data_IF_956780398938
#
_entry.id   IF_956780398938
#
_cell.length_a   1.000
_cell.length_b   1.000
_cell.length_c   1.000
_cell.angle_alpha   90.00
_cell.angle_beta   90.00
_cell.angle_gamma   90.00
#
_symmetry.space_group_name_H-M   'P 1'
#
loop_
_entity.id
_entity.type
_entity.pdbx_description
1 polymer ?
#
# COMPACT_ATOMS: atom_id res chain seq x y z
N UNK A 1 41.99 -3.03 27.29
CA UNK A 1 41.38 -4.32 26.04
C UNK A 1 40.16 -4.49 26.60
N UNK A 2 39.53 -4.71 27.65
CA UNK A 2 38.21 -4.98 28.28
C UNK A 2 37.19 -4.04 27.74
N UNK A 3 37.88 -2.65 28.15
CA UNK A 3 36.95 -1.34 27.66
C UNK A 3 36.38 -1.20 26.48
N UNK A 4 37.50 -2.11 25.47
CA UNK A 4 37.41 -1.63 23.86
C UNK A 4 36.03 -2.47 23.15
N UNK A 5 36.63 -3.84 23.68
CA UNK A 5 35.73 -4.97 23.86
C UNK A 5 33.86 -4.43 23.64
N UNK A 6 33.69 -3.91 25.33
CA UNK A 6 32.41 -3.33 25.35
C UNK A 6 32.49 -2.38 24.37
N UNK A 7 32.76 -1.41 24.07
CA UNK A 7 32.34 -0.36 23.21
C UNK A 7 32.20 -0.83 22.20
N UNK A 8 32.94 -1.73 21.27
CA UNK A 8 32.55 -2.54 20.28
C UNK A 8 31.32 -3.36 20.38
N UNK A 9 30.86 -4.06 21.61
CA UNK A 9 30.03 -4.60 21.22
C UNK A 9 28.93 -3.15 21.50
N UNK A 10 29.10 -2.10 22.57
CA UNK A 10 27.79 -1.42 22.13
C UNK A 10 26.98 -0.55 20.94
N UNK A 11 28.36 -0.56 19.89
CA UNK A 11 28.17 0.13 18.76
C UNK A 11 27.52 -1.70 17.16
N UNK A 12 27.38 -2.58 17.92
CA UNK A 12 26.72 -3.74 16.84
C UNK A 12 25.31 -3.82 17.22
N UNK A 13 24.86 -3.19 18.20
CA UNK A 13 23.11 -3.36 18.71
C UNK A 13 22.49 -2.07 18.28
N UNK A 14 22.82 -1.18 17.32
CA UNK A 14 22.12 -0.38 16.46
C UNK A 14 20.70 -1.40 15.75
N UNK A 15 19.84 -1.58 16.24
CA UNK A 15 19.07 -2.57 15.61
C UNK A 15 18.32 -1.32 14.62
N UNK A 16 18.97 -1.65 13.48
CA UNK A 16 18.46 -1.22 12.07
C UNK A 16 16.90 -1.26 11.75
N UNK A 17 16.12 -0.50 12.35
CA UNK A 17 14.81 -0.09 12.21
C UNK A 17 14.60 -0.73 10.66
N UNK A 18 13.81 -2.20 10.72
CA UNK A 18 12.81 -2.54 9.21
C UNK A 18 12.44 -1.23 8.19
N UNK A 19 12.43 -0.50 7.16
CA UNK A 19 11.76 0.26 6.35
C UNK A 19 11.83 -0.42 4.90
N UNK A 20 10.19 -0.39 5.08
CA UNK A 20 9.79 -0.93 3.58
C UNK A 20 10.00 0.17 2.74
N UNK A 21 10.55 0.96 1.67
CA UNK A 21 10.42 1.90 0.85
C UNK A 21 10.77 1.25 -0.70
N UNK A 22 10.53 2.53 -1.77
CA UNK A 22 10.63 1.53 -3.18
C UNK A 22 11.91 1.99 -3.31
N UNK A 23 13.06 0.98 -3.89
CA UNK A 23 14.25 0.95 -4.55
C UNK A 23 14.28 1.19 -6.01
N UNK A 24 15.92 2.13 -5.89
CA UNK A 24 15.84 2.16 -7.47
C UNK A 24 15.93 1.14 -8.66
N UNK A 25 15.34 1.30 -9.86
CA UNK A 25 14.88 0.35 -10.89
C UNK A 25 14.11 -0.98 -10.06
N UNK A 26 12.88 -0.60 -9.25
CA UNK A 26 12.78 -2.32 -8.24
C UNK A 26 11.84 -2.75 -9.74
N UNK A 27 11.68 -3.80 -9.77
CA UNK A 27 11.11 -4.17 -11.11
C UNK A 27 9.99 -5.23 -10.49
N UNK A 28 10.49 -5.33 -9.09
CA UNK A 28 9.01 -6.47 -8.11
C UNK A 28 8.46 -5.53 -7.00
N UNK A 29 7.33 -6.00 -6.39
CA UNK A 29 6.79 -5.25 -5.22
C UNK A 29 8.03 -4.97 -3.85
N UNK A 30 7.65 -4.26 -2.95
CA UNK A 30 8.22 -3.93 -1.59
C UNK A 30 7.87 -5.43 -0.92
N UNK A 31 9.05 -5.32 -0.10
CA UNK A 31 8.87 -6.97 0.89
C UNK A 31 7.37 -6.80 1.20
N UNK A 32 7.44 -7.43 1.75
CA UNK A 32 5.74 -8.00 2.24
C UNK A 32 5.94 -8.14 3.77
N UNK A 33 5.06 -7.35 4.47
CA UNK A 33 4.68 -7.43 6.08
C UNK A 33 3.59 -8.33 6.52
N UNK A 34 2.73 -8.17 5.61
CA UNK A 34 1.11 -8.70 5.87
C UNK A 34 1.05 -9.91 5.06
N UNK A 35 -0.09 -11.18 5.69
CA UNK A 35 -0.71 -12.00 4.93
C UNK A 35 -1.36 -11.84 3.71
N UNK A 36 -1.63 -10.76 3.51
CA UNK A 36 -2.81 -9.79 2.41
C UNK A 36 -1.25 -9.60 1.56
N UNK A 37 -0.37 -8.96 1.34
CA UNK A 37 0.29 -8.67 0.52
C UNK A 37 1.50 -10.16 0.46
N UNK A 38 1.75 -10.99 1.34
CA UNK A 38 2.41 -12.27 0.53
C UNK A 38 1.35 -12.56 -0.36
N UNK A 39 0.21 -13.11 -0.16
CA UNK A 39 -0.97 -13.36 -1.22
C UNK A 39 -0.70 -12.74 -2.56
N UNK A 40 -1.01 -11.39 -2.47
CA UNK A 40 -0.69 -10.84 -3.76
C UNK A 40 0.14 -10.94 -4.21
N UNK A 41 1.63 -10.90 -3.96
CA UNK A 41 2.86 -11.47 -4.21
C UNK A 41 2.84 -12.59 -5.10
N UNK A 42 2.03 -13.10 -4.34
CA UNK A 42 1.77 -14.95 -4.73
C UNK A 42 1.45 -14.94 -6.16
N UNK A 43 -0.11 -14.33 -6.12
CA UNK A 43 -0.66 -14.07 -7.19
C UNK A 43 -0.09 -13.43 -8.75
N UNK A 44 0.37 -12.68 -8.07
CA UNK A 44 1.18 -11.95 -9.16
C UNK A 44 1.94 -12.87 -9.41
N UNK A 45 3.18 -13.09 -8.75
CA UNK A 45 4.46 -13.81 -9.78
C UNK A 45 4.52 -14.94 -10.28
N UNK A 46 3.44 -15.75 -9.50
CA UNK A 46 3.39 -17.49 -10.12
C UNK A 46 2.06 -17.90 -10.98
N UNK A 47 1.08 -16.36 -10.52
CA UNK A 47 0.25 -16.40 -11.53
C UNK A 47 0.02 -15.64 -13.03
N UNK A 48 0.18 -14.73 -12.26
CA UNK A 48 -0.23 -13.37 -13.48
C UNK A 48 0.84 -13.22 -14.24
N UNK A 49 1.96 -13.16 -13.42
CA UNK A 49 2.84 -12.75 -14.61
C UNK A 49 2.85 -13.62 -15.78
N UNK A 50 3.82 -15.22 -15.44
CA UNK A 50 3.76 -16.38 -16.27
C UNK A 50 2.52 -16.42 -17.27
N UNK A 51 1.38 -16.01 -17.06
CA UNK A 51 0.02 -15.82 -18.00
C UNK A 51 0.64 -15.00 -19.00
N UNK A 52 0.50 -13.35 -18.66
CA UNK A 52 0.69 -11.94 -19.29
C UNK A 52 2.11 -12.33 -20.24
N UNK A 53 3.53 -12.89 -19.67
CA UNK A 53 4.77 -13.15 -20.28
C UNK A 53 3.93 -14.56 -21.50
N UNK A 54 3.55 -15.23 -21.33
CA UNK A 54 3.25 -16.44 -22.07
C UNK A 54 2.16 -15.91 -23.40
N UNK A 55 1.59 -15.22 -22.63
CA UNK A 55 0.56 -14.28 -23.73
C UNK A 55 1.54 -13.18 -24.88
N UNK A 56 2.10 -12.67 -24.07
CA UNK A 56 2.70 -11.77 -24.55
C UNK A 56 4.31 -12.14 -25.99
N UNK A 57 4.73 -13.14 -25.38
CA UNK A 57 5.80 -13.79 -26.29
C UNK A 57 5.31 -14.83 -27.58
N UNK A 58 3.75 -15.31 -27.16
CA UNK A 58 2.46 -15.55 -28.38
C UNK A 58 2.50 -14.96 -29.40
N UNK A 59 1.86 -13.63 -29.20
CA UNK A 59 1.64 -12.42 -30.11
C UNK A 59 3.01 -11.54 -30.44
N UNK A 60 3.87 -11.85 -29.80
CA UNK A 60 4.97 -11.67 -30.47
C UNK A 60 5.46 -12.36 -31.76
N UNK A 61 5.41 -14.11 -31.58
CA UNK A 61 5.78 -14.96 -32.26
C UNK A 61 4.63 -15.24 -33.45
N UNK A 62 3.32 -14.66 -33.49
CA UNK A 62 2.61 -14.44 -34.36
C UNK A 62 3.23 -13.14 -35.19
N UNK A 63 3.38 -12.23 -34.89
CA UNK A 63 3.70 -11.03 -35.15
C UNK A 63 4.68 -11.26 -36.59
N UNK A 64 5.81 -11.72 -35.77
CA UNK A 64 7.52 -12.05 -36.68
C UNK A 64 7.34 -13.25 -37.58
N UNK A 65 5.99 -13.89 -37.28
CA UNK A 65 5.76 -15.05 -37.92
C UNK A 65 5.19 -14.18 -39.33
N UNK A 66 3.96 -13.64 -39.00
CA UNK A 66 3.27 -13.09 -40.08
C UNK A 66 4.24 -12.18 -40.93
N UNK A 67 5.10 -11.17 -40.19
CA UNK A 67 5.73 -10.48 -41.21
C UNK A 67 6.83 -11.13 -41.87
N UNK A 68 7.73 -12.69 -41.35
CA UNK A 68 8.35 -13.25 -42.23
C UNK A 68 7.53 -14.23 -43.29
N UNK A 69 6.24 -14.97 -43.13
CA UNK A 69 6.38 -16.15 -43.73
C UNK A 69 5.30 -15.19 -45.23
N UNK A 70 4.57 -13.97 -44.57
CA UNK A 70 3.40 -13.37 -45.49
C UNK A 70 3.76 -11.71 -46.36
N UNK A 71 5.27 -11.74 -46.33
CA UNK A 71 5.93 -10.58 -46.68
C UNK A 71 5.62 -10.56 -48.34
N UNK A 72 5.43 -9.60 -49.29
CA UNK A 72 5.61 -9.97 -50.62
C UNK A 72 6.36 -10.67 -51.17
N UNK A 73 7.36 -10.29 -51.09
CA UNK A 73 8.77 -11.16 -51.99
C UNK A 73 8.69 -12.80 -52.00
N UNK A 74 7.43 -13.08 -50.67
CA UNK A 74 7.73 -14.79 -50.33
C UNK A 74 5.92 -15.19 -50.40
N UNK A 75 5.26 -14.16 -50.80
CA UNK A 75 3.61 -14.74 -50.72
C UNK A 75 3.19 -13.55 -51.96
N UNK A 76 3.46 -13.72 -53.13
CA UNK A 76 3.26 -12.93 -54.34
C UNK A 76 1.34 -13.01 -54.37
N UNK A 77 0.93 -14.43 -54.32
CA UNK A 77 -0.55 -14.14 -54.33
C UNK A 77 -1.07 -14.94 -52.84
N UNK A 78 -1.79 -13.77 -52.35
CA UNK A 78 -1.92 -14.05 -50.66
C UNK A 78 -3.41 -14.50 -51.05
N UNK A 79 -3.72 -15.14 -49.83
CA UNK A 79 -5.05 -16.36 -49.92
C UNK A 79 -6.16 -15.32 -49.94
N UNK A 80 -6.99 -15.11 -50.17
CA UNK A 80 -8.70 -14.49 -50.33
C UNK A 80 -9.55 -15.48 -48.88
N UNK A 81 -9.28 -15.95 -48.07
CA UNK A 81 -9.81 -16.74 -46.81
C UNK A 81 -9.71 -15.29 -46.16
N UNK A 82 -10.94 -15.02 -45.51
CA UNK A 82 -11.57 -13.93 -44.70
C UNK A 82 -12.08 -14.37 -43.12
N UNK A 83 -12.34 -15.48 -42.79
CA UNK A 83 -13.02 -16.27 -42.19
C UNK A 83 -12.32 -17.54 -41.69
N UNK A 84 -12.54 -18.12 -40.18
CA UNK A 84 -12.46 -19.59 -39.73
C UNK A 84 -13.18 -19.76 -38.39
N UNK A 85 -14.13 -20.12 -38.55
CA UNK A 85 -15.19 -20.14 -37.67
C UNK A 85 -14.46 -20.97 -36.48
N UNK A 86 -13.59 -22.16 -36.47
CA UNK A 86 -12.87 -22.86 -35.57
C UNK A 86 -11.71 -21.76 -34.78
N UNK A 87 -11.10 -21.29 -35.62
CA UNK A 87 -9.86 -19.91 -34.75
C UNK A 87 -11.07 -18.91 -34.31
N UNK A 88 -11.97 -18.49 -34.66
CA UNK A 88 -12.76 -18.03 -33.64
C UNK A 88 -13.50 -18.26 -32.41
N UNK A 89 -14.29 -19.32 -32.59
CA UNK A 89 -14.57 -19.85 -31.59
C UNK A 89 -13.07 -20.26 -30.34
N UNK A 90 -11.94 -20.32 -30.65
CA UNK A 90 -10.99 -21.15 -29.82
C UNK A 90 -10.21 -19.51 -29.51
N UNK A 91 -10.13 -18.27 -30.35
CA UNK A 91 -9.53 -17.02 -29.60
C UNK A 91 -10.89 -16.77 -28.56
N UNK A 92 -11.84 -16.96 -28.63
CA UNK A 92 -12.65 -16.97 -27.54
C UNK A 92 -13.17 -17.58 -26.59
N UNK A 93 -13.19 -18.64 -26.41
CA UNK A 93 -13.21 -20.04 -25.21
C UNK A 93 -11.81 -19.49 -24.72
N UNK A 94 -10.87 -19.71 -25.01
CA UNK A 94 -9.31 -20.02 -24.57
C UNK A 94 -9.15 -18.50 -24.15
N UNK A 95 -9.17 -17.77 -24.09
CA UNK A 95 -9.13 -16.25 -22.88
C UNK A 95 -10.37 -16.16 -22.32
N UNK A 96 -11.25 -16.61 -22.37
CA UNK A 96 -12.82 -17.08 -21.34
C UNK A 96 -12.17 -17.54 -20.04
N UNK A 97 -11.63 -18.89 -20.64
CA UNK A 97 -11.14 -20.08 -19.26
C UNK A 97 -9.74 -19.77 -18.58
N UNK A 98 -8.81 -18.78 -19.61
CA UNK A 98 -7.77 -17.82 -18.38
C UNK A 98 -8.48 -17.43 -17.59
N UNK A 99 -9.63 -16.12 -17.93
CA UNK A 99 -10.05 -15.60 -16.58
C UNK A 99 -10.68 -16.22 -15.48
N UNK A 100 -11.41 -17.35 -15.98
CA UNK A 100 -12.01 -18.32 -15.04
C UNK A 100 -10.78 -18.83 -14.14
N UNK A 101 -9.89 -18.93 -14.07
CA UNK A 101 -8.64 -19.67 -13.61
C UNK A 101 -7.95 -18.59 -12.84
N UNK A 102 -7.74 -17.75 -13.28
CA UNK A 102 -7.19 -16.27 -12.55
C UNK A 102 -8.58 -15.98 -11.16
N UNK A 103 -9.93 -15.60 -11.78
CA UNK A 103 -10.73 -15.49 -10.86
C UNK A 103 -10.79 -16.14 -9.75
N UNK A 104 -10.50 -17.58 -9.54
CA UNK A 104 -10.44 -18.32 -8.45
C UNK A 104 -9.22 -17.54 -7.12
N UNK A 105 -8.62 -17.62 -7.46
CA UNK A 105 -7.12 -16.76 -6.89
C UNK A 105 -7.75 -15.59 -6.29
N UNK A 106 -7.90 -14.60 -7.35
CA UNK A 106 -8.63 -13.61 -7.37
C UNK A 106 -9.54 -13.18 -6.13
N UNK A 107 -10.76 -13.45 -6.49
CA UNK A 107 -11.76 -13.58 -5.27
C UNK A 107 -11.74 -14.08 -4.23
N UNK A 108 -10.95 -15.39 -3.82
CA UNK A 108 -10.05 -15.46 -2.36
C UNK A 108 -9.46 -14.35 -2.00
N UNK A 109 -8.59 -13.35 -2.50
CA UNK A 109 -7.39 -12.58 -2.26
C UNK A 109 -8.98 -11.58 -1.98
N UNK A 110 -9.72 -10.78 -2.67
CA UNK A 110 -10.16 -9.56 -2.71
C UNK A 110 -11.52 -10.06 -1.32
N UNK A 111 -11.74 -11.20 -0.98
CA UNK A 111 -12.68 -11.57 0.06
C UNK A 111 -11.42 -11.19 1.31
N UNK A 112 -10.45 -11.86 1.17
CA UNK A 112 -9.66 -12.06 2.31
C UNK A 112 -9.42 -9.76 2.89
N UNK A 113 -9.35 -9.17 1.83
CA UNK A 113 -9.08 -7.74 1.95
C UNK A 113 -10.21 -7.34 2.70
N UNK A 114 -11.87 -7.69 2.40
CA UNK A 114 -12.76 -7.18 2.43
C UNK A 114 -13.62 -7.78 4.27
N UNK A 115 -13.41 -8.73 4.32
CA UNK A 115 -13.82 -9.44 5.51
C UNK A 115 -12.58 -9.20 6.19
N UNK A 116 -13.35 -7.95 7.00
CA UNK A 116 -12.19 -7.35 8.37
C UNK A 116 -12.51 -8.18 9.44
N UNK A 117 -11.27 -8.72 10.11
CA UNK A 117 -11.26 -9.47 11.32
C UNK A 117 -11.80 -8.76 12.61
N UNK A 118 -11.43 -9.54 13.69
CA UNK A 118 -11.99 -8.61 14.83
C UNK A 118 -10.72 -7.89 14.93
N UNK A 119 -10.84 -6.41 15.42
CA UNK A 119 -9.80 -5.11 15.40
C UNK A 119 -9.76 -5.12 16.88
N UNK A 120 -8.76 -5.47 16.52
CA UNK A 120 -7.60 -5.28 18.15
C UNK A 120 -7.40 -3.67 18.32
N UNK A 121 -7.21 -2.40 17.20
CA UNK A 121 -7.01 -1.63 17.13
C UNK A 121 -7.65 -0.58 15.80
N UNK A 122 -8.45 0.51 16.49
CA UNK A 122 -9.14 1.28 14.74
C UNK A 122 -8.24 2.51 15.15
N UNK A 123 -8.10 2.71 13.62
CA UNK A 123 -7.66 4.04 13.49
C UNK A 123 -8.33 4.44 12.08
N UNK A 124 -8.71 6.33 11.77
CA UNK A 124 -9.58 6.83 10.68
C UNK A 124 -8.38 7.75 9.89
N UNK A 125 -8.21 7.51 8.95
CA UNK A 125 -7.67 8.39 7.67
C UNK A 125 -8.34 9.39 7.34
N UNK A 126 -7.76 10.91 7.27
CA UNK A 126 -8.86 11.59 6.58
C UNK A 126 -8.44 12.15 5.40
N UNK A 127 -8.48 12.33 4.41
CA UNK A 127 -7.59 12.52 3.50
C UNK A 127 -7.74 14.17 3.14
N UNK A 128 -6.91 15.43 3.30
CA UNK A 128 -7.08 16.78 2.89
C UNK A 128 -6.18 17.08 1.77
N UNK A 129 -6.34 18.22 1.15
CA UNK A 129 -5.18 18.75 0.17
C UNK A 129 -4.73 19.42 0.91
N UNK A 130 -3.15 19.27 1.02
CA UNK A 130 -2.72 17.74 0.38
C UNK A 130 -1.95 17.46 2.04
N UNK A 131 -2.25 16.79 2.44
CA UNK A 131 -2.35 16.15 3.91
C UNK A 131 -3.15 14.88 4.38
N UNK A 132 -2.56 14.19 5.22
CA UNK A 132 -3.40 12.97 6.10
C UNK A 132 -3.65 13.76 7.67
N UNK A 133 -4.97 13.46 7.61
CA UNK A 133 -5.26 14.08 9.59
C UNK A 133 -5.75 12.41 9.76
N UNK A 134 -5.23 11.86 11.23
CA UNK A 134 -5.47 10.57 12.07
C UNK A 134 -6.02 11.12 13.48
N UNK A 135 -7.08 9.79 13.62
CA UNK A 135 -7.73 10.01 14.70
C UNK A 135 -7.50 8.50 14.84
N UNK A 136 -7.76 8.26 16.69
CA UNK A 136 -7.60 6.84 17.26
C UNK A 136 -9.28 7.09 18.32
N UNK A 137 -10.19 6.38 17.62
CA UNK A 137 -11.22 7.56 18.42
C UNK A 137 -11.57 6.38 19.99
N UNK A 138 -11.02 5.56 19.63
CA UNK A 138 -11.13 4.37 20.96
C UNK A 138 -9.94 5.08 22.62
N UNK A 139 -9.29 5.65 21.78
CA UNK A 139 -8.14 6.74 22.71
C UNK A 139 -8.37 8.06 22.59
N UNK A 140 -9.32 8.47 21.68
CA UNK A 140 -9.45 9.63 21.57
C UNK A 140 -8.09 10.85 21.30
N UNK A 141 -7.57 10.24 20.23
CA UNK A 141 -5.97 10.98 19.82
C UNK A 141 -6.32 11.38 18.28
N UNK A 142 -6.15 12.82 18.08
CA UNK A 142 -6.12 13.20 16.84
C UNK A 142 -5.06 13.89 16.85
N UNK A 143 -4.18 13.76 15.08
CA UNK A 143 -3.08 15.01 14.87
C UNK A 143 -3.36 14.78 13.26
N UNK A 144 -2.56 15.80 12.78
CA UNK A 144 -2.40 15.83 10.82
C UNK A 144 -1.08 15.13 10.98
N UNK A 145 -0.46 14.73 9.64
CA UNK A 145 0.50 14.56 9.28
C UNK A 145 0.95 15.22 8.07
N UNK A 146 2.13 15.69 7.83
CA UNK A 146 2.60 16.51 6.94
C UNK A 146 4.06 15.68 6.19
N UNK A 147 4.21 16.55 4.63
CA UNK A 147 5.47 15.55 4.24
C UNK A 147 6.82 16.54 5.12
N UNK A 148 7.63 15.54 5.52
CA UNK A 148 8.63 16.87 5.26
C UNK A 148 9.69 17.55 4.38
N UNK A 149 10.07 18.33 4.64
CA UNK A 149 10.78 18.85 3.46
C UNK A 149 12.16 18.40 2.74
N UNK A 150 12.45 18.46 1.88
CA UNK A 150 14.12 17.74 1.53
C UNK A 150 14.83 18.49 2.76
N UNK A 151 14.57 19.71 2.46
CA UNK A 151 15.34 20.86 3.80
C UNK A 151 15.80 19.88 5.01
N UNK A 152 14.68 19.28 5.23
CA UNK A 152 14.86 19.44 6.77
C UNK A 152 14.47 17.62 6.89
N UNK A 153 15.00 16.96 5.90
CA UNK A 153 14.98 15.30 6.27
C UNK A 153 16.33 14.87 7.39
N UNK A 154 15.89 13.76 7.96
CA UNK A 154 17.21 13.30 9.23
C UNK A 154 17.36 12.16 7.80
N UNK A 155 18.87 12.26 8.36
CA UNK A 155 19.99 10.58 7.76
C UNK A 155 18.30 9.72 7.77
N UNK A 156 18.52 9.19 6.78
CA UNK A 156 17.56 7.71 6.17
C UNK A 156 16.63 7.85 6.05
N UNK A 157 15.56 9.17 6.21
CA UNK A 157 14.87 9.50 5.59
C UNK A 157 14.42 9.48 4.00
N UNK A 158 12.78 8.88 3.52
CA UNK A 158 13.32 8.70 2.52
C UNK A 158 12.48 10.12 1.83
N UNK A 159 12.96 11.08 0.78
CA UNK A 159 12.38 12.14 0.19
C UNK A 159 11.21 11.40 -0.33
N UNK A 160 10.24 12.58 -0.19
CA UNK A 160 8.52 12.48 -0.54
C UNK A 160 7.89 11.39 0.29
N UNK A 161 8.76 10.63 1.15
CA UNK A 161 7.54 10.06 1.81
C UNK A 161 7.71 10.05 3.39
N UNK A 162 8.68 10.36 3.88
CA UNK A 162 8.79 10.69 5.21
C UNK A 162 7.54 11.73 5.36
N UNK A 163 6.93 11.86 6.71
CA UNK A 163 6.20 12.67 7.48
C UNK A 163 6.63 13.31 8.75
N UNK A 164 5.93 14.49 9.02
CA UNK A 164 6.87 14.89 10.79
C UNK A 164 6.30 14.41 11.90
N UNK A 165 4.68 13.38 11.78
CA UNK A 165 4.26 12.21 12.57
C UNK A 165 4.24 11.20 11.86
N UNK A 166 4.02 10.58 12.68
CA UNK A 166 3.48 8.58 12.15
C UNK A 166 2.65 8.60 12.77
N UNK A 167 1.79 6.82 11.77
CA UNK A 167 0.83 6.53 12.52
C UNK A 167 1.45 5.52 13.63
N UNK A 168 1.46 5.67 14.26
CA UNK A 168 1.94 4.28 15.42
C UNK A 168 0.81 2.98 15.94
N UNK A 169 1.77 1.89 15.20
CA UNK A 169 0.73 0.68 15.72
C UNK A 169 1.39 -0.50 16.11
N UNK A 170 0.44 -1.18 16.68
CA UNK A 170 1.27 -2.50 17.51
C UNK A 170 1.80 -3.51 16.57
N UNK A 171 2.77 -4.35 16.91
CA UNK A 171 3.31 -5.32 16.08
C UNK A 171 2.21 -6.94 16.11
N UNK A 172 1.75 -7.47 14.88
CA UNK A 172 0.96 -8.75 14.98
C UNK A 172 -0.45 -8.28 15.56
N UNK A 173 -0.49 -7.14 15.25
CA UNK A 173 -2.21 -7.01 15.87
C UNK A 173 -2.66 -6.65 14.59
N UNK A 174 -4.52 -6.93 14.76
CA UNK A 174 -5.29 -6.24 13.46
C UNK A 174 -5.51 -4.74 13.49
N UNK A 175 -5.19 -4.10 12.77
CA UNK A 175 -5.63 -2.30 12.58
C UNK A 175 -6.80 -2.69 11.74
N UNK A 176 -7.65 -1.80 12.02
CA UNK A 176 -8.94 -1.65 11.14
C UNK A 176 -8.61 -0.07 11.00
N UNK A 177 -8.47 0.42 9.63
CA UNK A 177 -8.34 1.96 9.01
C UNK A 177 -9.92 2.08 8.69
N UNK A 178 -10.85 2.80 9.01
CA UNK A 178 -11.54 3.98 8.79
C UNK A 178 -10.91 5.17 7.81
N UNK A 179 -11.44 5.12 6.22
CA UNK A 179 -11.48 6.10 5.39
C UNK A 179 -11.97 6.87 4.36
N UNK A 180 -11.58 8.31 5.03
CA UNK A 180 -12.64 9.08 4.52
C UNK A 180 -11.86 9.84 3.84
N UNK A 181 -12.47 11.49 3.13
CA UNK A 181 -11.96 12.95 2.90
C UNK A 181 -12.98 13.65 2.99
N UNK A 182 -12.01 14.92 3.40
CA UNK A 182 -12.73 16.42 4.07
C UNK A 182 -13.15 16.96 2.67
N UNK A 183 -12.50 16.83 1.63
CA UNK A 183 -12.62 17.84 0.42
C UNK A 183 -12.84 16.98 -1.15
N UNK A 184 -11.85 16.65 -1.78
CA UNK A 184 -12.02 15.69 -2.96
C UNK A 184 -11.01 14.51 -2.47
N UNK A 185 -11.33 13.78 -3.93
CA UNK A 185 -10.87 12.19 -3.56
C UNK A 185 -9.44 12.03 -3.35
N UNK A 186 -9.07 11.12 -2.25
CA UNK A 186 -7.92 10.44 -2.29
C UNK A 186 -7.85 9.04 -2.16
N UNK A 187 -6.83 8.18 -2.07
CA UNK A 187 -6.52 6.98 -2.19
C UNK A 187 -5.35 6.68 -0.83
N UNK A 188 -5.67 5.95 0.32
CA UNK A 188 -5.38 5.43 1.60
C UNK A 188 -4.05 4.38 1.19
N UNK A 189 -2.79 4.14 0.64
CA UNK A 189 -2.18 3.41 0.32
C UNK A 189 -1.03 3.14 0.53
N UNK A 190 -0.30 1.41 1.06
CA UNK A 190 1.13 1.40 1.63
C UNK A 190 1.42 0.35 1.11
N UNK A 191 2.26 0.11 0.37
CA UNK A 191 2.63 -1.36 -1.13
C UNK A 191 3.18 -1.96 0.01
N UNK A 192 3.74 -1.79 1.22
CA UNK A 192 4.20 -2.85 2.03
C UNK A 192 3.24 -3.65 2.53
N UNK A 193 2.03 -3.17 2.84
CA UNK A 193 1.01 -4.02 3.87
C UNK A 193 0.28 -4.70 2.65
N UNK A 194 -0.28 -4.21 1.39
CA UNK A 194 -0.77 -4.79 -0.20
C UNK A 194 -2.07 -4.03 0.40
N UNK A 195 -2.53 -2.85 0.66
CA UNK A 195 -3.36 -1.98 1.38
C UNK A 195 -3.50 -0.57 0.60
N UNK A 196 -4.57 -0.54 -0.17
CA UNK A 196 -5.35 0.59 -1.03
C UNK A 196 -6.52 0.75 -0.48
N UNK A 197 -7.01 1.85 -0.60
CA UNK A 197 -8.44 2.32 -0.06
C UNK A 197 -8.82 3.87 -0.64
N UNK A 198 -9.89 3.68 -1.56
CA UNK A 198 -9.97 5.08 -1.42
C UNK A 198 -10.68 6.35 -0.28
N UNK A 199 -10.57 7.52 -0.04
CA UNK A 199 -11.06 7.76 0.44
C UNK A 199 -12.13 8.88 -0.37
N UNK A 200 -13.47 8.64 0.28
CA UNK A 200 -14.32 9.94 -0.48
C UNK A 200 -15.13 10.23 0.44
N UNK A 201 -15.10 11.62 0.08
CA UNK A 201 -15.68 12.66 0.45
C UNK A 201 -17.47 12.41 1.06
N UNK A 202 -17.78 12.80 2.25
CA UNK A 202 -19.13 12.41 2.73
C UNK A 202 -19.43 10.41 2.38
N UNK A 203 -18.40 9.50 2.57
CA UNK A 203 -18.72 8.05 2.97
C UNK A 203 -16.90 7.93 3.47
N UNK A 204 -17.63 6.84 4.44
CA UNK A 204 -16.55 5.65 5.29
C UNK A 204 -16.01 4.90 4.24
N UNK A 205 -14.67 4.38 4.09
CA UNK A 205 -14.65 3.07 3.93
C UNK A 205 -13.85 2.31 4.49
N UNK A 206 -13.49 1.12 4.68
CA UNK A 206 -12.91 0.37 5.75
C UNK A 206 -11.72 -0.37 4.91
N UNK A 207 -10.89 -0.41 5.69
CA UNK A 207 -9.87 -1.97 5.03
C UNK A 207 -9.31 -2.50 6.78
N UNK A 208 -8.33 -3.26 6.51
CA UNK A 208 -7.35 -4.07 7.69
C UNK A 208 -6.24 -4.10 7.30
N UNK A 209 -4.91 -3.96 7.78
CA UNK A 209 -3.70 -5.02 8.13
C UNK A 209 -3.19 -5.57 9.32
N UNK A 210 -2.71 -6.95 9.07
CA UNK A 210 -1.84 -7.24 10.43
C UNK A 210 -0.35 -6.92 10.21
N UNK A 211 0.72 -6.40 10.49
CA UNK A 211 1.46 -5.87 10.43
C UNK A 211 2.65 -7.13 10.86
N UNK A 212 3.71 -7.72 10.71
CA UNK A 212 4.11 -9.14 10.65
C UNK A 212 5.87 -8.81 11.59
N UNK A 213 6.31 -7.48 10.98
CA UNK A 213 7.54 -6.73 11.60
C UNK A 213 7.36 -5.73 11.87
N UNK A 214 8.22 -5.08 12.99
CA UNK A 214 7.85 -3.92 13.60
C UNK A 214 9.37 -3.05 12.43
N UNK A 215 8.92 -1.77 12.04
CA UNK A 215 9.83 -0.79 11.28
C UNK A 215 8.83 0.12 10.85
N UNK A 216 9.23 1.33 10.20
CA UNK A 216 8.72 2.03 9.64
C UNK A 216 8.36 1.83 7.64
N UNK A 217 7.10 2.19 7.55
CA UNK A 217 6.51 2.23 6.37
C UNK A 217 6.11 3.39 6.26
N UNK A 218 6.02 2.97 4.11
CA UNK A 218 5.94 4.05 3.53
C UNK A 218 4.78 4.15 2.61
N UNK A 219 4.08 4.85 2.53
CA UNK A 219 2.70 5.23 1.52
C UNK A 219 2.64 6.78 0.94
N UNK A 220 1.59 6.51 0.14
CA UNK A 220 1.65 7.96 -0.80
C UNK A 220 -0.01 7.76 -0.66
N UNK A 221 -0.42 8.79 -1.35
CA UNK A 221 -1.82 9.20 -1.89
C UNK A 221 -2.28 8.44 -3.33
N UNK A 222 -2.87 7.72 -3.74
CA UNK A 222 -3.41 6.84 -4.94
C UNK A 222 -4.11 7.28 -5.64
N UNK A 223 -4.77 8.41 -5.37
CA UNK A 223 -5.96 8.89 -6.04
C UNK A 223 -6.06 9.87 -6.38
N UNK A 224 -5.84 10.96 -7.83
CA UNK A 224 -5.33 12.03 -8.14
C UNK A 224 -6.38 13.17 -7.40
N UNK A 225 -5.57 13.80 -6.32
CA UNK A 225 -6.27 14.88 -5.89
C UNK A 225 -5.64 16.57 -5.66
N UNK A 226 -5.21 16.69 -6.98
CA UNK A 226 -4.81 18.10 -7.49
C UNK A 226 -3.05 18.40 -7.51
N UNK A 227 -2.84 19.60 -7.33
CA UNK A 227 -1.08 19.85 -8.02
C UNK A 227 -0.58 19.43 -6.92
N UNK A 228 -0.34 19.06 -5.69
CA UNK A 228 0.08 18.42 -4.55
C UNK A 228 -0.59 16.78 -4.57
N UNK A 229 -0.93 16.07 -5.45
CA UNK A 229 -1.01 14.59 -5.08
C UNK A 229 0.17 13.58 -4.85
N UNK A 230 1.50 14.08 -5.60
CA UNK A 230 2.71 13.50 -4.61
C UNK A 230 3.32 13.28 -3.40
N UNK A 231 2.55 15.20 -3.18
CA UNK A 231 3.35 15.59 -1.66
C UNK A 231 2.67 15.27 -0.32
N UNK A 232 1.67 14.11 -0.45
CA UNK A 232 0.85 13.97 0.69
C UNK A 232 1.20 12.31 0.96
N UNK A 233 2.51 11.93 1.40
CA UNK A 233 2.92 10.65 1.79
C UNK A 233 2.06 9.96 3.08
N UNK A 234 2.31 9.35 3.50
CA UNK A 234 1.74 8.67 4.58
C UNK A 234 3.19 7.30 5.05
N UNK A 235 3.32 7.65 6.27
CA UNK A 235 3.97 7.07 6.94
C UNK A 235 3.41 6.01 8.41
N UNK A 236 4.11 4.46 8.25
CA UNK A 236 3.58 4.32 9.80
C UNK A 236 4.27 3.62 10.21
N UNK A 237 4.53 3.86 11.86
CA UNK A 237 6.02 3.17 12.42
C UNK A 237 5.01 1.48 13.29
N UNK A 238 5.33 0.52 12.76
CA UNK A 238 4.96 -0.42 13.06
C UNK A 238 5.99 -0.95 14.52
N UNK A 239 5.59 -0.88 16.01
CA UNK A 239 6.35 -1.25 17.00
C UNK A 239 5.91 -2.36 17.89
N UNK A 240 6.62 -2.47 18.88
CA UNK A 240 6.35 -3.55 20.12
C UNK A 240 5.19 -3.07 20.91
N UNK A 241 4.24 -4.15 21.45
CA UNK A 241 3.04 -3.78 22.20
C UNK A 241 3.37 -2.87 23.59
N UNK A 242 4.79 -3.06 23.86
CA UNK A 242 5.55 -1.90 24.91
C UNK A 242 5.52 -0.54 24.64
N UNK A 243 6.29 -0.43 23.40
CA UNK A 243 6.59 0.89 22.91
C UNK A 243 5.13 1.86 22.07
N UNK A 244 4.48 0.39 21.87
CA UNK A 244 2.92 1.34 21.67
C UNK A 244 2.06 1.92 22.96
N UNK A 245 1.81 1.20 24.25
CA UNK A 245 1.22 1.61 25.41
C UNK A 245 2.48 3.19 25.37
N UNK A 246 4.14 2.74 25.66
CA UNK A 246 4.34 4.14 26.07
C UNK A 246 4.07 5.28 24.95
N UNK A 247 3.93 5.36 23.60
CA UNK A 247 3.06 5.92 22.69
C UNK A 247 1.79 6.77 23.25
N UNK A 248 1.26 6.09 23.55
CA UNK A 248 -0.43 5.80 23.37
C UNK A 248 -0.48 6.59 24.90
N UNK A 249 0.74 6.78 25.67
CA UNK A 249 0.54 7.51 26.57
C UNK A 249 1.06 9.27 26.63
N UNK A 250 1.80 9.61 25.82
CA UNK A 250 2.23 10.44 25.44
C UNK A 250 1.31 11.04 24.36
N UNK A 251 1.02 10.41 23.53
CA UNK A 251 0.37 11.08 22.75
C UNK A 251 -1.64 11.56 23.04
N UNK A 252 -2.24 11.19 23.57
CA UNK A 252 -3.36 11.12 25.04
C UNK A 252 -2.86 12.54 25.41
N UNK A 253 -1.90 13.15 26.02
CA UNK A 253 -1.21 14.33 26.42
C UNK A 253 -1.00 15.37 25.55
N UNK A 254 -0.53 15.14 24.25
CA UNK A 254 0.36 15.59 23.17
C UNK A 254 -1.13 15.90 22.12
N UNK A 255 -1.84 15.11 21.85
CA UNK A 255 -2.78 15.05 20.52
C UNK A 255 -4.04 14.74 21.12
N UNK A 256 -4.44 15.34 22.23
CA UNK A 256 -5.86 15.06 22.87
C UNK A 256 -6.93 15.52 22.08
N UNK A 257 -8.00 14.49 21.73
CA UNK A 257 -9.30 15.77 20.80
C UNK A 257 -9.96 15.99 22.07
N UNK A 258 -10.04 16.35 22.84
CA UNK A 258 -10.49 17.26 23.27
C UNK A 258 -9.44 17.60 24.85
N UNK A 259 -8.59 18.89 24.88
CA UNK A 259 -7.88 18.99 25.96
C UNK A 259 -9.28 19.82 26.81
N UNK A 260 -8.98 18.47 27.94
CA UNK A 260 -9.93 18.94 29.68
C UNK A 260 -10.21 20.74 29.90
N UNK A 261 -9.12 21.61 29.16
CA UNK A 261 -9.23 22.70 29.39
C UNK A 261 -10.16 23.91 28.30
N UNK A 262 -11.25 22.93 27.64
CA UNK A 262 -11.88 23.55 27.05
C UNK A 262 -13.48 23.61 27.64
N UNK A 263 -13.68 22.70 28.45
CA UNK A 263 -14.90 22.49 28.77
C UNK A 263 -15.17 23.53 29.67
N UNK A 264 -14.32 24.73 30.04
CA UNK A 264 -14.62 26.10 30.76
C UNK A 264 -15.02 27.79 30.38
N UNK A 265 -16.23 27.14 29.59
CA UNK A 265 -16.85 28.68 28.89
C UNK A 265 -18.29 28.09 28.39
N UNK A 266 -19.12 28.06 29.00
CA UNK A 266 -20.53 28.27 29.19
C UNK A 266 -20.99 27.90 30.09
N UNK A 267 -20.57 27.96 31.35
CA UNK A 267 -21.81 28.25 32.40
C UNK A 267 -22.03 30.14 32.76
N UNK A 268 -22.49 30.39 32.11
CA UNK A 268 -22.98 31.84 32.38
C UNK A 268 -23.34 32.40 31.05
N UNK A 269 -24.73 32.31 31.08
CA UNK A 269 -25.93 33.34 30.86
C UNK A 269 -27.41 32.80 30.31
#
# INVERSE_FOLDING_TARGET
>A
MKSILTTIILFLTGQSLYAAQPKNWQLGYQDSVTSIMDDLVFMHDYILLPIITAISVFVLFLILYGVYKFRASKNPNPSKTTHNTTLEILWTVIPCLILVVIAIPSFKLLYKQDVIPKADVTIKAIGYQWYWGYEYPDQKIAFEATMVETKDLKPGQPRLLATDKHVVVPVNKVVKVLITANDVLHAWAIPAFGVKRDAVPGRINETWFKAEKEGIFYGQCSELCGIKHAFMPITVEVVSEEKYKEWLDMAKVKYAMYPENNLIVNKEK
#
